data_IF_039998155189
#
_entry.id   IF_039998155189
#
_cell.length_a   1.000
_cell.length_b   1.000
_cell.length_c   1.000
_cell.angle_alpha   90.00
_cell.angle_beta   90.00
_cell.angle_gamma   90.00
#
_symmetry.space_group_name_H-M   'P 1'
#
loop_
_entity.id
_entity.type
_entity.pdbx_description
1 polymer ?
#
# COMPACT_ATOMS: atom_id res chain seq x y z
N UNK A 1 -12.02 -9.94 37.93
CA UNK A 1 -12.53 -9.35 37.05
C UNK A 1 -12.04 -7.97 36.28
N UNK A 2 -11.76 -7.10 37.18
CA UNK A 2 -11.25 -5.57 36.71
C UNK A 2 -9.57 -5.40 36.73
N UNK A 3 -8.66 -6.86 37.01
CA UNK A 3 -7.55 -6.66 36.45
C UNK A 3 -6.76 -6.92 35.01
N UNK A 4 -8.12 -7.71 34.34
CA UNK A 4 -7.71 -8.53 33.11
C UNK A 4 -8.19 -7.11 31.94
N UNK A 5 -9.40 -6.11 32.73
CA UNK A 5 -9.77 -5.37 31.52
C UNK A 5 -8.20 -4.02 31.90
N UNK A 6 -8.09 -3.55 32.23
CA UNK A 6 -6.62 -2.83 32.62
C UNK A 6 -5.66 -3.26 31.41
N UNK A 7 -5.15 -4.61 31.23
CA UNK A 7 -4.22 -4.97 30.41
C UNK A 7 -5.13 -5.14 29.43
N UNK A 8 -6.64 -5.21 28.78
CA UNK A 8 -7.01 -5.31 27.63
C UNK A 8 -6.73 -3.92 27.08
N UNK A 9 -6.72 -2.51 27.71
CA UNK A 9 -6.44 -1.51 27.65
C UNK A 9 -5.35 -0.93 27.20
N UNK A 10 -4.28 -1.33 27.99
CA UNK A 10 -2.77 -1.09 27.87
C UNK A 10 -2.51 -2.06 26.54
N UNK A 11 -2.62 -3.52 26.08
CA UNK A 11 -2.46 -4.22 25.34
C UNK A 11 -3.43 -3.27 23.86
N UNK A 12 -4.43 -3.01 24.02
CA UNK A 12 -5.05 -2.39 22.67
C UNK A 12 -4.02 -0.72 22.52
N UNK A 13 -3.77 -0.27 23.68
CA UNK A 13 -2.82 0.82 23.26
C UNK A 13 -1.52 0.71 22.52
N UNK A 14 -0.92 -0.61 23.25
CA UNK A 14 0.69 -0.43 22.74
C UNK A 14 0.18 -1.16 21.37
N UNK A 15 -0.96 -1.97 21.36
CA UNK A 15 -1.36 -2.75 19.46
C UNK A 15 -1.25 -1.62 18.61
N UNK A 16 -2.13 -0.21 18.82
CA UNK A 16 -2.19 0.74 18.37
C UNK A 16 -0.79 1.42 18.02
N UNK A 17 -0.28 1.70 18.79
CA UNK A 17 1.34 2.91 19.23
C UNK A 17 2.11 2.35 18.09
N UNK A 18 2.55 0.60 17.90
CA UNK A 18 2.98 -0.20 17.50
C UNK A 18 2.43 -0.31 15.99
N UNK A 19 1.38 -0.20 15.74
CA UNK A 19 0.56 0.44 14.37
C UNK A 19 1.14 1.48 14.07
N UNK A 20 0.81 2.54 14.94
CA UNK A 20 1.68 4.05 14.46
C UNK A 20 2.64 4.01 13.51
N UNK A 21 3.38 3.47 14.34
CA UNK A 21 5.17 3.42 14.60
C UNK A 21 5.42 2.33 13.36
N UNK A 22 4.61 1.46 12.81
CA UNK A 22 4.84 0.44 11.67
C UNK A 22 4.31 1.34 10.10
N UNK A 23 3.16 2.33 10.86
CA UNK A 23 2.72 3.06 9.31
C UNK A 23 4.18 3.85 9.28
N UNK A 24 4.52 4.70 9.94
CA UNK A 24 5.27 5.52 9.44
C UNK A 24 6.79 5.02 8.71
N UNK A 25 7.41 3.49 8.99
CA UNK A 25 8.12 2.89 8.14
C UNK A 25 7.95 2.56 6.87
N UNK A 26 6.90 2.15 6.90
CA UNK A 26 6.13 1.60 5.59
C UNK A 26 6.23 2.56 4.51
N UNK A 27 6.65 3.49 4.44
CA UNK A 27 7.16 4.66 3.74
C UNK A 27 7.95 4.91 3.50
N UNK A 28 9.17 4.18 3.81
CA UNK A 28 10.93 4.86 3.75
C UNK A 28 11.26 3.16 2.95
N UNK A 29 11.53 3.46 1.43
CA UNK A 29 12.25 2.93 0.53
C UNK A 29 13.22 2.84 1.36
N UNK A 30 14.57 2.05 1.57
CA UNK A 30 15.77 2.39 2.09
C UNK A 30 16.36 1.72 0.86
N UNK A 31 17.37 1.83 -0.40
CA UNK A 31 18.41 1.63 -1.18
C UNK A 31 19.43 0.76 -0.96
N UNK A 32 19.94 0.85 0.48
CA UNK A 32 20.87 0.16 1.43
C UNK A 32 20.25 -1.10 1.71
N UNK A 33 20.40 -2.19 1.33
CA UNK A 33 20.23 -3.61 1.67
C UNK A 33 20.66 -4.06 2.55
N UNK A 34 21.86 -3.96 3.39
CA UNK A 34 21.95 -4.68 5.24
C UNK A 34 21.18 -3.38 6.29
N UNK A 35 20.95 -2.08 5.45
CA UNK A 35 20.25 -1.28 6.82
C UNK A 35 18.68 -1.67 6.66
N UNK A 36 18.41 -2.13 5.19
CA UNK A 36 16.51 -2.20 5.39
C UNK A 36 16.35 -3.19 6.05
N UNK A 37 17.13 -4.81 6.11
CA UNK A 37 17.09 -5.61 6.88
C UNK A 37 17.37 -5.85 8.26
N UNK A 38 18.10 -4.61 8.64
CA UNK A 38 18.46 -4.11 10.36
C UNK A 38 17.01 -3.33 10.31
N UNK A 39 16.87 -2.35 9.98
CA UNK A 39 15.07 -1.29 10.31
C UNK A 39 14.10 -2.64 10.19
N UNK A 40 14.07 -3.93 8.83
CA UNK A 40 12.83 -4.41 9.14
C UNK A 40 13.23 -5.26 9.91
N UNK A 41 13.80 -5.42 10.66
CA UNK A 41 14.17 -6.81 11.82
C UNK A 41 14.09 -5.81 13.04
N UNK A 42 14.26 -4.80 13.16
CA UNK A 42 14.12 -4.44 14.66
C UNK A 42 12.58 -3.66 14.47
N UNK A 43 11.97 -3.16 13.36
CA UNK A 43 10.57 -2.47 13.33
C UNK A 43 9.66 -2.86 12.94
N UNK A 44 9.48 -4.52 12.38
CA UNK A 44 8.46 -5.10 12.04
C UNK A 44 8.66 -6.42 12.21
N UNK A 45 9.21 -6.96 12.29
CA UNK A 45 9.95 -8.85 12.42
C UNK A 45 9.52 -8.84 13.53
N UNK A 46 10.86 -7.92 15.03
CA UNK A 46 10.21 -8.38 16.24
C UNK A 46 9.13 -8.08 17.12
N UNK A 47 8.70 -6.74 16.49
CA UNK A 47 7.71 -6.15 17.25
C UNK A 47 6.14 -7.53 16.88
N UNK A 48 6.30 -8.19 15.57
CA UNK A 48 5.38 -8.98 15.04
C UNK A 48 5.41 -10.25 15.93
N UNK A 49 6.98 -10.78 16.07
CA UNK A 49 6.68 -12.12 17.39
C UNK A 49 6.40 -11.92 18.54
N UNK A 50 6.33 -10.59 18.96
CA UNK A 50 6.21 -9.68 20.28
C UNK A 50 4.60 -10.16 19.82
N UNK A 51 3.73 -9.69 19.52
CA UNK A 51 2.43 -9.38 19.53
C UNK A 51 1.85 -10.71 19.13
N UNK A 52 2.28 -11.32 18.13
CA UNK A 52 1.71 -13.09 18.29
C UNK A 52 2.12 -14.01 19.35
N UNK A 53 3.15 -13.52 20.61
CA UNK A 53 3.50 -14.07 21.35
C UNK A 53 2.36 -13.59 22.69
N UNK A 54 2.22 -12.31 22.69
CA UNK A 54 0.91 -11.75 23.51
C UNK A 54 -0.47 -12.54 23.03
N UNK A 55 -0.48 -12.35 21.70
CA UNK A 55 -1.81 -13.05 21.31
C UNK A 55 -1.92 -14.90 21.85
N UNK A 56 -0.77 -15.44 21.83
CA UNK A 56 -0.94 -16.66 21.92
C UNK A 56 -1.65 -17.09 23.36
N UNK A 57 -0.66 -16.06 24.45
CA UNK A 57 -1.12 -15.44 25.95
C UNK A 57 -2.68 -15.49 25.95
N UNK A 58 -2.98 -14.93 25.11
CA UNK A 58 -4.80 -14.32 25.25
C UNK A 58 -5.14 -14.79 24.70
N UNK A 59 -4.84 -16.09 23.87
CA UNK A 59 -6.17 -16.94 22.94
C UNK A 59 -6.42 -16.76 22.25
N UNK A 60 -5.66 -15.20 21.03
CA UNK A 60 -6.15 -14.95 20.30
C UNK A 60 -5.16 -15.11 19.17
N UNK A 61 -5.46 -15.23 17.83
CA UNK A 61 -4.92 -15.93 16.76
C UNK A 61 -3.80 -15.09 16.49
N UNK A 62 -2.88 -15.76 16.10
CA UNK A 62 -1.70 -15.51 15.90
C UNK A 62 -1.66 -15.04 14.43
N UNK A 63 -1.18 -13.59 13.68
CA UNK A 63 -1.56 -13.21 12.03
C UNK A 63 -0.28 -12.49 11.69
N UNK A 64 0.33 -11.76 12.87
CA UNK A 64 1.21 -10.22 12.61
C UNK A 64 2.88 -11.11 11.62
N UNK A 65 3.16 -12.04 12.29
CA UNK A 65 4.12 -12.84 11.38
C UNK A 65 4.07 -13.39 10.07
N UNK A 66 3.03 -13.73 9.73
CA UNK A 66 1.85 -13.89 8.54
C UNK A 66 2.22 -12.89 7.51
N UNK A 67 1.65 -11.73 7.97
CA UNK A 67 1.57 -10.82 7.22
C UNK A 67 2.39 -9.63 7.06
N UNK A 68 3.38 -9.88 7.80
CA UNK A 68 4.69 -9.55 7.83
C UNK A 68 5.72 -10.17 6.61
N UNK A 69 5.49 -11.52 6.68
CA UNK A 69 6.14 -12.37 5.83
C UNK A 69 5.28 -11.96 4.16
N UNK A 70 4.19 -11.90 4.14
CA UNK A 70 3.81 -11.21 2.66
C UNK A 70 4.22 -9.88 2.38
N UNK A 71 4.23 -8.81 3.19
CA UNK A 71 4.42 -7.41 2.79
C UNK A 71 5.92 -7.72 2.52
N UNK A 72 7.46 -8.73 3.45
CA UNK A 72 8.52 -8.41 2.67
C UNK A 72 8.71 -9.21 1.39
N UNK A 73 7.93 -10.07 1.06
CA UNK A 73 7.87 -10.74 -0.09
C UNK A 73 7.46 -9.53 -1.33
N UNK A 74 6.38 -8.58 -1.06
CA UNK A 74 6.26 -8.22 -2.16
C UNK A 74 7.11 -6.31 -2.16
N UNK A 75 7.53 -6.47 -0.98
CA UNK A 75 8.52 -5.32 -0.97
C UNK A 75 10.07 -5.39 -2.20
N UNK A 76 9.88 -6.96 -1.55
CA UNK A 76 11.12 -7.69 -2.38
C UNK A 76 11.13 -7.37 -3.73
N UNK A 77 9.51 -7.69 -4.30
CA UNK A 77 9.38 -7.60 -5.95
C UNK A 77 9.36 -6.32 -6.17
N UNK A 78 9.02 -5.13 -5.52
CA UNK A 78 9.20 -4.21 -5.92
C UNK A 78 9.89 -3.80 -6.03
N UNK A 79 11.12 -3.79 -5.08
CA UNK A 79 12.47 -2.93 -4.95
C UNK A 79 13.09 -2.99 -6.15
N UNK A 80 13.05 -4.08 -7.12
CA UNK A 80 13.70 -4.45 -8.19
C UNK A 80 13.15 -3.18 -9.37
N UNK A 81 11.68 -3.00 -9.47
CA UNK A 81 11.59 -1.98 -10.04
C UNK A 81 11.60 -0.34 -9.61
N UNK A 82 11.43 -0.41 -8.14
CA UNK A 82 11.23 0.95 -7.20
C UNK A 82 12.42 1.68 -7.18
N UNK A 83 13.54 0.53 -7.18
CA UNK A 83 15.04 1.75 -6.90
C UNK A 83 15.67 1.62 -8.17
N UNK A 84 15.21 1.25 -9.26
CA UNK A 84 16.17 1.49 -10.34
C UNK A 84 15.67 2.60 -11.25
N UNK A 85 16.47 3.16 -11.85
CA UNK A 85 15.72 4.63 -12.33
C UNK A 85 15.83 3.44 -13.83
N UNK A 86 14.41 4.43 -14.61
CA UNK A 86 14.15 3.57 -15.72
C UNK A 86 14.28 4.64 -16.82
N UNK A 87 14.83 4.27 -18.08
CA UNK A 87 14.78 5.53 -18.99
C UNK A 87 13.84 4.91 -19.82
N UNK A 88 12.86 5.44 -20.38
CA UNK A 88 11.83 4.92 -21.35
C UNK A 88 12.23 5.90 -22.56
N UNK A 89 12.26 5.60 -23.76
CA UNK A 89 12.78 6.14 -24.85
C UNK A 89 11.24 5.88 -25.60
N UNK A 90 10.75 7.44 -26.08
CA UNK A 90 9.52 7.60 -26.33
C UNK A 90 9.59 8.69 -27.95
N UNK A 91 11.03 8.43 -28.46
CA UNK A 91 10.98 9.03 -29.68
C UNK A 91 10.01 8.94 -30.55
N UNK A 92 9.53 7.68 -30.74
CA UNK A 92 8.40 7.48 -31.78
C UNK A 92 7.12 7.52 -31.66
N UNK A 93 6.97 7.92 -30.39
CA UNK A 93 5.42 8.80 -30.00
C UNK A 93 5.64 10.01 -30.12
N UNK A 94 6.60 10.84 -29.76
CA UNK A 94 6.53 12.41 -30.36
C UNK A 94 6.87 12.67 -31.62
N UNK A 95 7.42 11.62 -32.55
CA UNK A 95 7.05 11.70 -34.03
C UNK A 95 6.24 11.58 -34.33
N UNK A 96 5.51 10.10 -33.82
CA UNK A 96 3.96 10.34 -34.20
C UNK A 96 3.07 11.46 -33.88
N UNK A 97 3.31 11.96 -32.51
CA UNK A 97 2.32 13.28 -32.55
C UNK A 97 2.51 14.39 -33.29
N UNK A 98 3.85 14.56 -33.46
CA UNK A 98 4.22 15.88 -34.38
C UNK A 98 3.28 16.05 -35.75
N UNK A 99 3.74 14.34 -36.41
CA UNK A 99 2.77 14.65 -37.52
C UNK A 99 1.31 14.40 -37.28
N UNK A 100 0.49 14.06 -36.40
CA UNK A 100 -0.77 14.36 -36.11
C UNK A 100 -1.08 15.67 -36.49
N UNK A 101 -3.03 15.41 -37.29
CA UNK A 101 -3.82 16.44 -37.44
C UNK A 101 -4.09 17.21 -35.94
N UNK A 102 -4.12 18.58 -35.80
CA UNK A 102 -5.10 18.85 -34.80
C UNK A 102 -6.46 18.26 -34.49
N UNK A 103 -7.06 17.65 -35.75
CA UNK A 103 -7.99 17.00 -35.41
C UNK A 103 -7.89 15.05 -34.94
N UNK A 104 -6.94 14.58 -35.39
CA UNK A 104 -6.54 13.36 -34.81
C UNK A 104 -6.33 13.60 -33.20
N UNK A 105 -5.29 14.11 -32.90
CA UNK A 105 -4.77 14.86 -31.45
C UNK A 105 -5.54 15.09 -30.89
N UNK A 106 -6.89 15.18 -31.27
CA UNK A 106 -8.30 15.20 -30.03
C UNK A 106 -8.64 13.95 -29.88
N UNK A 107 -8.66 12.82 -30.84
CA UNK A 107 -8.83 11.61 -30.36
C UNK A 107 -7.47 10.24 -29.98
N UNK A 108 -6.40 10.60 -30.49
CA UNK A 108 -5.39 10.01 -29.86
C UNK A 108 -4.35 11.01 -29.53
N UNK A 109 -4.24 11.19 -28.40
CA UNK A 109 -4.10 11.65 -27.11
C UNK A 109 -2.95 11.22 -26.47
N UNK A 110 -1.14 11.78 -26.75
CA UNK A 110 0.00 10.97 -26.31
C UNK A 110 0.71 11.66 -25.05
N UNK A 111 -0.27 13.17 -24.70
CA UNK A 111 0.20 13.76 -23.28
C UNK A 111 -0.31 13.18 -22.09
N UNK A 112 0.60 12.75 -21.67
CA UNK A 112 0.20 12.15 -20.13
C UNK A 112 -0.07 13.35 -19.72
N UNK A 113 0.60 14.60 -19.72
CA UNK A 113 0.34 15.85 -18.56
C UNK A 113 -1.20 16.18 -18.43
N UNK A 114 -1.90 15.76 -19.71
CA UNK A 114 -3.54 16.33 -19.62
C UNK A 114 -3.91 15.38 -18.69
N UNK A 115 -3.93 14.47 -18.39
CA UNK A 115 -3.97 13.17 -17.68
C UNK A 115 -4.97 14.26 -16.21
N UNK A 116 -5.98 14.33 -16.02
CA UNK A 116 -6.55 14.37 -14.29
C UNK A 116 -6.45 13.19 -13.40
N UNK A 117 -4.95 13.10 -12.81
CA UNK A 117 -5.00 11.48 -12.20
C UNK A 117 -5.45 11.70 -11.15
N UNK A 118 -6.27 12.58 -10.35
CA UNK A 118 -7.14 12.07 -8.97
C UNK A 118 -8.11 11.43 -9.47
N UNK A 119 -8.62 12.26 -11.03
CA UNK A 119 -9.88 11.65 -11.70
C UNK A 119 -9.87 10.05 -12.02
N UNK A 120 -8.67 9.73 -13.08
CA UNK A 120 -7.92 8.51 -13.15
C UNK A 120 -8.19 7.87 -11.99
N UNK A 121 -7.09 7.65 -11.20
CA UNK A 121 -7.25 6.74 -10.01
C UNK A 121 -8.77 6.66 -9.30
N UNK A 122 -9.37 7.61 -9.35
CA UNK A 122 -10.70 7.36 -8.68
C UNK A 122 -11.56 6.25 -9.69
N UNK A 123 -11.73 6.41 -10.61
CA UNK A 123 -12.20 5.39 -11.56
C UNK A 123 -11.92 4.00 -12.18
N UNK A 124 -10.47 4.32 -11.72
CA UNK A 124 -9.65 2.93 -11.90
C UNK A 124 -10.04 1.96 -10.21
N UNK A 125 -9.44 2.66 -9.57
CA UNK A 125 -9.89 1.86 -7.88
C UNK A 125 -11.38 1.53 -7.93
N UNK A 126 -12.28 2.33 -8.33
CA UNK A 126 -13.78 1.66 -8.36
C UNK A 126 -13.61 0.69 -9.31
N UNK A 127 -13.00 0.50 -10.39
CA UNK A 127 -13.09 -0.77 -11.36
C UNK A 127 -12.66 -2.02 -11.10
N UNK A 128 -11.22 -1.75 -9.79
CA UNK A 128 -10.84 -3.06 -9.93
C UNK A 128 -11.61 -3.11 -9.02
N UNK A 129 -12.41 -2.64 -7.81
CA UNK A 129 -13.09 -3.49 -6.65
C UNK A 129 -14.37 -3.98 -7.33
N UNK A 130 -15.13 -3.32 -8.23
CA UNK A 130 -16.38 -4.01 -8.85
C UNK A 130 -15.76 -5.13 -9.67
N UNK A 131 -14.84 -5.39 -10.15
CA UNK A 131 -14.31 -6.02 -11.50
C UNK A 131 -13.45 -7.36 -11.32
N UNK A 132 -12.36 -7.32 -10.32
CA UNK A 132 -11.37 -7.77 -9.72
C UNK A 132 -11.77 -8.21 -8.03
N UNK A 133 -12.43 -7.79 -7.66
CA UNK A 133 -12.47 -8.02 -6.16
C UNK A 133 -13.96 -8.32 -5.68
N UNK A 134 -15.14 -8.41 -6.79
CA UNK A 134 -16.17 -8.39 -7.16
C UNK A 134 -16.98 -7.62 -5.90
N UNK A 135 -16.52 -6.28 -5.37
CA UNK A 135 -17.27 -6.40 -4.16
C UNK A 135 -18.91 -5.64 -4.80
N UNK A 136 -19.71 -5.57 -4.21
CA UNK A 136 -21.08 -5.36 -4.47
C UNK A 136 -21.16 -3.83 -4.44
N UNK A 137 -22.31 -3.25 -4.83
CA UNK A 137 -22.96 -1.87 -4.84
C UNK A 137 -23.38 -1.22 -3.62
N UNK A 138 -23.19 -1.81 -2.77
CA UNK A 138 -23.88 -1.29 -1.36
C UNK A 138 -22.14 -1.22 -1.00
N UNK A 139 -21.26 -2.20 -0.65
CA UNK A 139 -20.06 -2.46 0.02
C UNK A 139 -19.41 -1.05 -1.05
N UNK A 140 -19.60 -0.85 -1.95
CA UNK A 140 -18.94 0.31 -2.70
C UNK A 140 -19.73 1.76 -1.97
N UNK A 141 -20.58 2.03 -1.98
CA UNK A 141 -21.25 2.72 -1.17
C UNK A 141 -21.04 3.12 0.38
N UNK A 142 -21.05 2.27 0.79
CA UNK A 142 -20.76 2.17 2.49
C UNK A 142 -19.42 2.80 2.36
N UNK A 143 -18.01 2.39 1.58
CA UNK A 143 -16.94 3.04 1.33
C UNK A 143 -16.82 4.35 1.31
N UNK A 144 -17.34 5.33 0.20
CA UNK A 144 -17.62 6.20 -0.23
C UNK A 144 -17.75 6.83 1.02
N UNK A 145 -18.80 6.67 1.57
CA UNK A 145 -19.44 7.53 3.00
C UNK A 145 -17.95 7.91 3.98
N UNK A 146 -16.85 6.76 4.06
CA UNK A 146 -16.03 6.37 5.00
C UNK A 146 -14.90 7.16 4.55
N UNK A 147 -14.92 7.35 3.68
CA UNK A 147 -13.62 8.01 2.65
C UNK A 147 -13.77 9.82 2.94
N UNK A 148 -15.44 10.23 2.70
CA UNK A 148 -15.91 12.01 3.43
C UNK A 148 -15.86 12.09 4.75
N UNK A 149 -15.48 11.08 5.34
CA UNK A 149 -15.64 11.72 7.16
C UNK A 149 -13.71 11.83 7.35
#
# INVERSE_FOLDING_TARGET
MKIVCLSFLSLYAFRQWMMLMSRCFSYIIIPWKPLHYAASLLLHQIPAYILDLIALVTGQKRMYIKAYAKITKIIYMMSWFGLKHWTFANRNVTELDELLTEREKKYLQFNISTINWMEYFRSYLSGIRKFVFKDTEKELQARKTFYRR
#
